data_IF_922147530678
#
_entry.id   IF_922147530678
#
_cell.length_a   1.000
_cell.length_b   1.000
_cell.length_c   1.000
_cell.angle_alpha   90.00
_cell.angle_beta   90.00
_cell.angle_gamma   90.00
#
_symmetry.space_group_name_H-M   'P 1'
#
loop_
_entity.id
_entity.type
_entity.pdbx_description
1 polymer ?
#
# COMPACT_ATOMS: atom_id res chain seq x y z
N UNK A 1 -10.18 32.45 -41.48
CA UNK A 1 -8.81 32.12 -40.91
C UNK A 1 -8.16 32.73 -40.02
N UNK A 2 -7.87 32.29 -39.17
CA UNK A 2 -6.84 31.89 -38.30
C UNK A 2 -6.37 31.15 -36.91
N UNK A 3 -5.35 30.36 -37.20
CA UNK A 3 -4.30 31.27 -36.58
C UNK A 3 -4.22 30.50 -35.35
N UNK A 4 -3.85 29.19 -34.62
CA UNK A 4 -2.60 28.73 -33.91
C UNK A 4 -2.87 29.27 -32.74
N UNK A 5 -3.17 27.94 -31.01
CA UNK A 5 -2.32 28.10 -30.04
C UNK A 5 -1.81 27.11 -29.64
N UNK A 6 -0.73 26.40 -29.81
CA UNK A 6 -0.11 25.50 -29.16
C UNK A 6 0.00 25.70 -27.64
N UNK A 7 -0.22 25.48 -26.28
CA UNK A 7 0.72 25.60 -25.07
C UNK A 7 0.02 24.28 -24.66
N UNK A 8 1.10 23.15 -24.37
CA UNK A 8 1.88 22.79 -23.39
C UNK A 8 1.58 23.65 -21.97
N UNK A 9 0.24 23.51 -21.51
CA UNK A 9 0.27 23.06 -19.68
C UNK A 9 -0.07 21.81 -19.14
N UNK A 10 0.90 20.76 -19.52
CA UNK A 10 1.30 19.81 -18.31
C UNK A 10 1.21 20.36 -16.98
N UNK A 11 0.19 20.53 -16.09
CA UNK A 11 0.35 20.68 -14.50
C UNK A 11 0.51 19.89 -14.01
N UNK A 12 2.28 20.09 -13.79
CA UNK A 12 2.99 19.35 -13.05
C UNK A 12 2.73 19.43 -11.93
N UNK A 13 1.18 19.32 -11.11
CA UNK A 13 1.15 19.32 -9.94
C UNK A 13 1.01 18.44 -8.99
N UNK A 14 1.56 17.87 -9.16
CA UNK A 14 2.20 16.16 -8.51
C UNK A 14 3.33 17.02 -7.62
N UNK A 15 2.79 18.10 -6.86
CA UNK A 15 3.38 18.23 -5.70
C UNK A 15 3.52 16.72 -4.88
N UNK A 16 4.32 15.75 -5.16
CA UNK A 16 4.95 14.80 -4.16
C UNK A 16 5.20 15.39 -2.94
N UNK A 17 3.81 15.57 -1.97
CA UNK A 17 3.72 15.69 -0.62
C UNK A 17 4.67 14.07 -0.70
N UNK A 18 5.93 13.80 -0.88
CA UNK A 18 6.52 13.15 0.02
C UNK A 18 6.01 13.40 1.71
N UNK A 19 5.17 12.46 1.62
CA UNK A 19 4.90 12.00 3.27
C UNK A 19 6.08 11.24 3.44
N UNK A 20 6.96 12.12 4.27
CA UNK A 20 7.99 11.97 5.34
C UNK A 20 7.83 10.54 5.69
N UNK A 21 8.47 9.60 5.20
CA UNK A 21 8.03 8.65 6.15
C UNK A 21 8.39 8.24 7.20
N UNK A 22 9.25 9.62 7.69
CA UNK A 22 9.95 9.42 9.19
C UNK A 22 9.26 11.21 9.91
N UNK A 23 8.47 11.21 9.88
CA UNK A 23 7.85 12.45 10.75
C UNK A 23 6.52 12.26 11.25
N UNK A 24 6.64 11.61 12.49
CA UNK A 24 4.88 11.22 13.12
C UNK A 24 6.26 11.59 14.61
N UNK A 25 5.80 12.74 15.09
CA UNK A 25 6.09 13.41 16.10
C UNK A 25 5.11 12.90 17.01
N UNK A 26 4.53 11.90 17.51
CA UNK A 26 3.57 11.33 18.44
C UNK A 26 3.67 9.95 18.03
N UNK A 27 4.19 8.93 19.25
CA UNK A 27 4.15 8.05 19.53
C UNK A 27 3.04 6.81 18.55
N UNK A 28 3.25 6.45 17.60
CA UNK A 28 1.79 5.71 16.53
C UNK A 28 1.83 4.60 17.49
N UNK A 29 1.05 4.25 18.61
CA UNK A 29 0.99 3.61 18.80
C UNK A 29 0.75 2.05 18.49
N UNK A 30 0.59 2.19 17.13
CA UNK A 30 -0.39 1.00 16.22
C UNK A 30 0.79 0.86 15.18
N UNK A 31 1.92 1.56 15.04
CA UNK A 31 2.93 1.50 13.32
C UNK A 31 3.34 -0.17 13.21
N UNK A 32 2.66 -0.70 12.23
CA UNK A 32 3.37 -1.82 12.41
C UNK A 32 4.77 -2.39 12.90
N UNK A 33 5.08 -3.26 13.19
CA UNK A 33 6.73 -3.57 14.17
C UNK A 33 7.21 -3.82 12.30
N UNK A 34 8.50 -3.77 12.59
CA UNK A 34 9.84 -3.96 11.59
C UNK A 34 9.18 -5.35 11.14
N UNK A 35 9.69 -6.17 12.04
CA UNK A 35 9.44 -8.09 11.97
C UNK A 35 8.05 -8.38 10.99
N UNK A 36 7.43 -7.48 11.52
CA UNK A 36 5.82 -8.14 10.51
C UNK A 36 5.94 -7.22 9.03
N UNK A 37 6.45 -6.35 8.97
CA UNK A 37 7.13 -5.52 7.68
C UNK A 37 7.95 -6.65 6.82
N UNK A 38 8.99 -6.99 7.62
CA UNK A 38 9.94 -8.07 6.70
C UNK A 38 9.25 -9.16 6.70
N UNK A 39 8.30 -9.97 7.10
CA UNK A 39 7.91 -11.17 6.66
C UNK A 39 6.83 -10.93 5.44
N UNK A 40 6.02 -9.61 5.39
CA UNK A 40 4.98 -9.11 4.51
C UNK A 40 6.34 -9.00 3.04
N UNK A 41 7.14 -8.48 3.34
CA UNK A 41 8.42 -8.75 1.98
C UNK A 41 8.45 -9.85 1.80
N UNK A 42 8.79 -10.77 2.34
CA UNK A 42 9.15 -11.92 2.19
C UNK A 42 7.76 -12.87 1.73
N UNK A 43 6.90 -12.57 2.41
CA UNK A 43 5.43 -13.25 1.59
C UNK A 43 5.55 -13.16 0.45
N UNK A 44 5.56 -12.27 -0.24
CA UNK A 44 5.66 -11.65 -1.65
C UNK A 44 6.09 -12.57 -2.83
N UNK A 45 7.30 -13.32 -2.30
CA UNK A 45 7.66 -14.39 -2.86
C UNK A 45 7.36 -15.30 -3.24
N UNK A 46 5.59 -15.45 -2.18
CA UNK A 46 5.03 -17.18 -2.41
C UNK A 46 3.83 -16.13 -3.16
N UNK A 47 3.21 -15.10 -3.21
CA UNK A 47 2.11 -14.87 -3.78
C UNK A 47 2.01 -14.68 -4.78
N UNK A 48 1.41 -14.96 -6.17
CA UNK A 48 1.50 -14.93 -6.80
C UNK A 48 0.59 -13.74 -7.79
N UNK A 49 -0.26 -13.43 -7.14
CA UNK A 49 -0.67 -11.41 -7.37
C UNK A 49 0.03 -10.51 -6.80
N UNK A 50 1.08 -10.85 -5.55
CA UNK A 50 1.99 -9.66 -5.24
C UNK A 50 3.25 -9.86 -6.08
N UNK A 51 3.37 -10.91 -6.97
CA UNK A 51 4.27 -10.88 -7.76
C UNK A 51 4.35 -10.20 -8.94
N UNK A 52 3.30 -10.17 -9.52
CA UNK A 52 2.95 -9.40 -10.59
C UNK A 52 2.56 -8.28 -10.83
N UNK A 53 2.13 -7.61 -9.23
CA UNK A 53 2.15 -6.39 -9.25
C UNK A 53 3.39 -5.45 -8.81
N UNK A 54 4.50 -6.11 -8.09
CA UNK A 54 5.49 -6.12 -7.47
C UNK A 54 6.51 -5.85 -8.77
N UNK A 55 6.18 -6.42 -10.01
CA UNK A 55 7.10 -6.52 -11.62
C UNK A 55 6.68 -5.60 -12.16
N UNK A 56 5.24 -5.40 -12.11
CA UNK A 56 4.48 -3.92 -13.05
C UNK A 56 5.02 -2.42 -12.35
N UNK A 57 4.56 -2.44 -10.82
CA UNK A 57 4.91 -1.03 -10.54
C UNK A 57 6.56 -0.83 -10.14
N UNK A 58 7.34 -1.56 -10.11
CA UNK A 58 8.73 -1.31 -10.43
C UNK A 58 8.91 -0.88 -11.38
N UNK A 59 8.22 -1.18 -12.67
CA UNK A 59 8.36 -0.48 -14.20
C UNK A 59 7.30 -0.79 -14.68
N UNK A 60 6.52 0.38 -14.34
CA UNK A 60 4.98 0.78 -14.96
C UNK A 60 5.03 0.91 -16.79
N UNK A 61 4.92 0.23 -17.21
CA UNK A 61 4.13 0.07 -18.88
C UNK A 61 2.84 -0.54 -19.62
N UNK A 62 2.55 0.29 -20.66
CA UNK A 62 1.41 -0.35 -21.15
C UNK A 62 0.83 -2.07 -21.65
N UNK A 63 2.63 -2.21 -21.80
CA UNK A 63 2.85 -3.90 -21.91
C UNK A 63 3.13 -4.48 -20.49
N UNK A 64 3.79 -3.85 -19.58
CA UNK A 64 3.50 -4.46 -18.40
C UNK A 64 2.11 -4.74 -17.53
N UNK A 65 1.13 -3.83 -17.95
CA UNK A 65 0.44 -3.50 -17.64
C UNK A 65 -0.75 -4.94 -18.46
N UNK A 66 -0.86 -5.30 -19.31
CA UNK A 66 -1.45 -6.02 -20.15
C UNK A 66 -0.84 -7.35 -19.71
N UNK A 67 0.59 -7.49 -18.89
CA UNK A 67 1.33 -8.86 -18.15
C UNK A 67 0.38 -9.41 -17.03
N UNK A 68 -0.51 -7.95 -16.63
CA UNK A 68 -1.16 -8.52 -15.61
C UNK A 68 -2.70 -9.41 -15.79
N UNK A 69 -2.73 -10.03 -15.14
CA UNK A 69 -4.29 -10.84 -14.78
C UNK A 69 -5.51 -9.80 -14.84
N UNK A 70 -6.78 -9.84 -15.44
CA UNK A 70 -7.93 -8.77 -15.71
C UNK A 70 -8.00 -7.80 -14.35
N UNK A 71 -8.36 -8.68 -13.18
CA UNK A 71 -8.37 -7.86 -11.65
C UNK A 71 -7.43 -7.60 -11.46
N UNK A 72 -6.09 -7.54 -11.05
CA UNK A 72 -5.25 -6.16 -11.09
C UNK A 72 -4.93 -5.32 -12.50
N UNK A 73 -5.50 -5.69 -13.54
CA UNK A 73 -4.89 -4.82 -14.39
C UNK A 73 -6.22 -3.56 -14.40
N UNK A 74 -7.75 -4.07 -14.10
CA UNK A 74 -8.16 -2.99 -13.29
C UNK A 74 -8.10 -2.20 -12.14
N UNK A 75 -7.10 -2.38 -11.41
CA UNK A 75 -7.01 -1.47 -10.61
C UNK A 75 -5.51 -1.67 -10.15
N UNK A 76 -4.65 -1.63 -11.02
CA UNK A 76 -3.25 -1.21 -11.30
C UNK A 76 -3.23 0.42 -10.86
N UNK A 77 -3.47 1.16 -11.46
CA UNK A 77 -3.32 2.57 -10.90
C UNK A 77 -3.77 2.69 -9.63
N UNK A 78 -4.07 1.98 -8.74
CA UNK A 78 -4.36 2.06 -7.43
C UNK A 78 -3.04 1.23 -6.37
N UNK A 79 -2.07 0.64 -7.24
CA UNK A 79 -0.75 -0.30 -6.33
C UNK A 79 0.27 0.82 -7.12
N UNK A 80 1.73 0.64 -5.88
CA UNK A 80 2.89 1.44 -6.46
C UNK A 80 3.70 0.83 -5.47
N UNK A 81 4.70 0.91 -4.99
CA UNK A 81 6.08 0.22 -4.66
C UNK A 81 7.10 1.66 -3.95
N UNK A 82 7.21 1.26 -2.34
CA UNK A 82 8.22 1.81 -2.44
C UNK A 82 8.79 1.11 -0.74
N UNK A 83 10.63 1.26 -1.05
CA UNK A 83 11.46 0.40 -0.02
C UNK A 83 10.68 -1.35 -0.21
N UNK A 84 10.25 -1.74 -0.90
CA UNK A 84 10.04 -3.23 -1.46
C UNK A 84 8.89 -3.87 -0.99
N UNK A 85 7.79 -2.56 -0.28
CA UNK A 85 6.87 -2.71 -0.22
C UNK A 85 5.61 -2.38 -0.99
N UNK A 86 4.53 -3.38 -1.57
CA UNK A 86 3.46 -2.62 -2.58
C UNK A 86 2.54 -2.41 -1.27
N UNK A 87 2.24 -1.18 -2.02
CA UNK A 87 1.35 0.01 -1.39
C UNK A 87 -0.13 0.09 -2.17
N UNK A 88 -1.45 -0.08 -1.54
CA UNK A 88 -2.73 0.84 -2.27
C UNK A 88 -3.23 1.68 -1.97
N UNK A 89 -3.58 2.08 -2.64
CA UNK A 89 -4.17 3.82 -2.12
C UNK A 89 -5.77 3.13 -2.92
N UNK A 90 -6.72 3.37 -1.98
CA UNK A 90 -8.37 3.71 -1.85
C UNK A 90 -8.37 5.27 -3.06
N UNK A 91 -9.38 4.88 -3.38
CA UNK A 91 -9.84 6.34 -4.16
C UNK A 91 -10.15 7.19 -3.32
N UNK A 92 -11.26 7.05 -2.40
CA UNK A 92 -11.82 7.63 -1.56
C UNK A 92 -11.43 8.43 -0.33
N UNK A 93 -9.89 7.82 0.40
CA UNK A 93 -9.33 8.35 1.89
C UNK A 93 -8.22 8.75 1.51
N UNK A 94 -7.03 8.95 0.76
CA UNK A 94 -5.77 9.21 0.49
C UNK A 94 -5.10 8.50 1.41
N UNK A 95 -6.06 7.07 1.94
CA UNK A 95 -5.10 6.42 2.68
C UNK A 95 -3.67 5.20 1.92
N UNK A 96 -2.74 5.04 2.17
CA UNK A 96 -1.97 4.14 1.96
C UNK A 96 -1.95 3.17 2.65
N UNK A 97 -2.38 1.76 2.11
CA UNK A 97 -2.16 0.70 2.96
C UNK A 97 -1.34 -0.40 2.37
N UNK A 98 -0.32 -1.59 3.03
CA UNK A 98 0.35 -1.97 3.13
C UNK A 98 -0.43 -3.31 2.28
N UNK A 99 0.02 -3.71 1.06
CA UNK A 99 -0.61 -5.34 0.59
C UNK A 99 -0.29 -6.49 1.68
N UNK A 100 -1.16 -6.83 2.03
CA UNK A 100 -0.49 -8.68 3.00
C UNK A 100 -0.85 -9.55 1.56
N UNK A 101 -0.21 -9.84 1.42
CA UNK A 101 -0.43 -11.17 0.70
C UNK A 101 -1.17 -12.31 0.93
N UNK A 102 -1.86 -13.23 -0.01
CA UNK A 102 -2.68 -14.28 0.86
C UNK A 102 -1.69 -15.40 1.56
N UNK A 103 -1.74 -14.89 2.37
CA UNK A 103 -0.50 -16.06 3.66
C UNK A 103 -1.50 -16.35 4.96
N UNK A 104 -2.49 -16.80 5.30
CA UNK A 104 -3.32 -16.88 6.29
C UNK A 104 -2.46 -16.58 7.88
N UNK A 105 -1.64 -17.70 7.75
CA UNK A 105 -0.35 -17.34 9.31
C UNK A 105 0.18 -15.61 9.26
N UNK A 106 0.59 -15.44 8.55
CA UNK A 106 1.10 -13.90 8.38
C UNK A 106 -0.07 -12.88 8.88
N UNK A 107 -1.74 -12.93 8.03
CA UNK A 107 -2.63 -12.31 8.53
C UNK A 107 -2.93 -12.86 10.24
N UNK A 108 -2.96 -13.90 10.96
CA UNK A 108 -3.07 -14.02 11.85
C UNK A 108 -1.95 -13.65 12.42
N UNK A 109 -0.89 -13.47 12.45
CA UNK A 109 0.19 -12.89 13.38
C UNK A 109 0.24 -11.63 12.95
N UNK A 110 -0.34 -10.45 12.03
CA UNK A 110 -0.08 -9.23 12.41
C UNK A 110 -1.91 -9.23 12.85
N UNK A 111 -2.35 -9.68 12.82
CA UNK A 111 -4.06 -9.66 14.09
C UNK A 111 -3.56 -9.52 15.46
N UNK A 112 -2.32 -10.51 15.93
CA UNK A 112 -2.22 -10.72 17.33
C UNK A 112 -1.14 -9.60 17.53
N UNK A 113 -0.57 -9.49 16.97
CA UNK A 113 0.34 -7.66 16.85
C UNK A 113 -0.47 -6.55 17.23
N UNK A 114 -1.31 -6.31 16.76
CA UNK A 114 -2.45 -5.56 17.21
C UNK A 114 -3.47 -5.56 17.78
N UNK A 115 -3.58 -7.13 18.14
CA UNK A 115 -4.45 -7.15 19.81
C UNK A 115 -3.64 -6.87 21.22
N UNK A 116 -2.16 -7.58 20.90
CA UNK A 116 -1.23 -7.23 22.33
C UNK A 116 -0.67 -5.51 22.00
N UNK A 117 -0.85 -4.80 21.31
CA UNK A 117 -0.49 -3.40 21.12
C UNK A 117 -0.88 -2.59 22.37
N UNK A 118 -0.14 -2.11 23.65
CA UNK A 118 -0.13 -1.47 24.23
C UNK A 118 -0.70 0.14 24.00
N UNK A 119 -2.33 -0.09 23.30
CA UNK A 119 -3.45 0.67 23.54
C UNK A 119 -4.09 0.86 24.93
N UNK A 120 -4.64 2.36 25.50
CA UNK A 120 -4.83 2.88 26.92
C UNK A 120 -6.19 1.67 27.12
N UNK A 121 -6.01 0.56 27.52
CA UNK A 121 -7.49 -0.08 27.64
C UNK A 121 -7.66 -1.25 26.67
N UNK A 122 -7.65 -2.43 26.69
CA UNK A 122 -7.98 -3.55 26.10
C UNK A 122 -8.86 -3.30 25.35
N UNK A 123 -8.55 -3.40 24.06
CA UNK A 123 -9.52 -2.86 22.92
C UNK A 123 -10.14 -4.02 22.23
N UNK A 124 -11.78 -4.18 23.18
CA UNK A 124 -12.44 -5.30 21.83
C UNK A 124 -12.16 -5.54 20.61
N UNK A 125 -12.07 -6.66 19.98
CA UNK A 125 -12.26 -6.97 18.79
C UNK A 125 -12.20 -6.46 17.54
N UNK A 126 -13.55 -5.71 17.77
CA UNK A 126 -13.37 -4.32 16.61
C UNK A 126 -12.77 -3.40 16.80
N UNK A 127 -11.98 -3.05 17.58
CA UNK A 127 -10.68 -1.98 17.73
C UNK A 127 -9.66 -2.69 17.06
N UNK A 128 -8.96 -3.68 17.19
CA UNK A 128 -8.20 -4.21 16.28
C UNK A 128 -8.36 -4.50 14.71
N UNK A 129 -9.84 -4.78 14.12
CA UNK A 129 -9.89 -4.86 12.72
C UNK A 129 -9.59 -3.65 12.25
N UNK A 130 -10.26 -2.58 13.09
CA UNK A 130 -10.47 -1.12 12.24
C UNK A 130 -8.53 -0.38 12.10
N UNK A 131 -8.20 -0.80 13.13
CA UNK A 131 -6.09 -0.86 13.32
C UNK A 131 -5.89 -1.28 12.20
N UNK A 132 -6.06 -3.04 11.97
CA UNK A 132 -5.03 -3.75 11.06
C UNK A 132 -5.70 -3.18 9.40
N UNK A 133 -7.25 -2.65 9.07
CA UNK A 133 -7.37 -2.55 8.19
C UNK A 133 -7.38 -0.94 7.92
N UNK A 134 -6.82 -0.01 8.37
CA UNK A 134 -6.02 1.37 8.50
C UNK A 134 -5.05 1.37 8.10
N UNK A 135 -3.81 -0.06 7.76
CA UNK A 135 -2.75 -0.32 7.56
C UNK A 135 -2.07 -1.09 7.08
N UNK A 136 -3.24 -2.33 6.86
CA UNK A 136 -3.37 -3.33 5.83
C UNK A 136 -4.30 -3.28 4.73
N UNK A 137 -4.11 -3.89 3.77
CA UNK A 137 -5.11 -3.89 2.88
C UNK A 137 -5.07 -5.58 2.24
#
# INVERSE_FOLDING_TARGET
MNVVADTLSRRLDYAMKTANANRIGVERVSAPSSSVIDDVKAAYASDADAKQLLSYASAPSDEARRKLTPHLRARAHRYRVHEGLLLYSAVDDDVIRIVVPNDYDLWMRIMYEYHDAPTAGHPGREKTYVLVTRDFY
#
